data_IF_165145822388
#
_entry.id   IF_165145822388
#
_cell.length_a   1.000
_cell.length_b   1.000
_cell.length_c   1.000
_cell.angle_alpha   90.00
_cell.angle_beta   90.00
_cell.angle_gamma   90.00
#
_symmetry.space_group_name_H-M   'P 1'
#
loop_
_entity.id
_entity.type
_entity.pdbx_description
1 polymer ?
#
# COMPACT_ATOMS: atom_id res chain seq x y z
N UNK A 1 16.92 -9.64 20.05
CA UNK A 1 15.20 -9.05 19.71
C UNK A 1 14.37 -9.95 20.41
N UNK A 2 14.09 -9.97 21.47
CA UNK A 2 13.20 -10.72 21.80
C UNK A 2 11.71 -10.10 21.48
N UNK A 3 11.33 -10.87 20.49
CA UNK A 3 9.71 -10.24 20.38
C UNK A 3 8.51 -10.71 21.67
N UNK A 4 8.01 -9.70 21.95
CA UNK A 4 7.27 -9.75 23.11
C UNK A 4 5.74 -9.28 22.21
N UNK A 5 5.14 -10.38 22.45
CA UNK A 5 3.45 -10.27 21.78
C UNK A 5 2.42 -9.62 22.96
N UNK A 6 3.29 -9.55 23.86
CA UNK A 6 2.28 -8.74 25.03
C UNK A 6 1.76 -7.50 25.06
N UNK A 7 2.47 -6.39 24.11
CA UNK A 7 2.64 -5.06 23.91
C UNK A 7 1.99 -4.84 22.54
N UNK A 8 1.04 -5.90 21.98
CA UNK A 8 0.07 -5.04 20.59
C UNK A 8 -1.31 -5.18 21.46
N UNK A 9 -1.75 -3.79 20.98
CA UNK A 9 -3.17 -3.89 21.49
C UNK A 9 -4.04 -3.85 20.07
N UNK A 10 -5.36 -4.63 20.47
CA UNK A 10 -6.69 -5.26 20.11
C UNK A 10 -6.80 -4.13 19.10
N UNK A 11 -6.25 -2.76 18.80
CA UNK A 11 -6.71 -2.17 17.87
C UNK A 11 -5.96 -1.82 16.70
N UNK A 12 -4.44 -2.51 17.28
CA UNK A 12 -3.24 -2.70 16.07
C UNK A 12 -3.63 -4.07 15.19
N UNK A 13 -3.85 -4.88 16.38
CA UNK A 13 -4.73 -6.42 15.20
C UNK A 13 -5.77 -6.46 14.53
N UNK A 14 -6.27 -5.29 15.16
CA UNK A 14 -7.90 -5.40 14.07
C UNK A 14 -7.94 -4.37 12.90
N UNK A 15 -6.41 -3.56 12.57
CA UNK A 15 -6.54 -2.66 11.93
C UNK A 15 -5.21 -3.69 11.02
N UNK A 16 -4.38 -4.08 11.63
CA UNK A 16 -3.47 -5.13 10.82
C UNK A 16 -4.47 -6.42 9.82
N UNK A 17 -4.99 -6.85 10.85
CA UNK A 17 -6.19 -7.95 9.96
C UNK A 17 -7.36 -6.97 9.07
N UNK A 18 -7.76 -6.04 9.29
CA UNK A 18 -8.20 -5.11 8.21
C UNK A 18 -7.65 -5.22 6.74
N UNK A 19 -6.62 -4.39 6.95
CA UNK A 19 -5.63 -4.02 6.16
C UNK A 19 -4.82 -5.76 5.31
N UNK A 20 -4.70 -6.85 5.62
CA UNK A 20 -4.50 -8.15 5.72
C UNK A 20 -5.93 -8.37 4.60
N UNK A 21 -6.94 -8.74 4.77
CA UNK A 21 -8.10 -8.75 4.61
C UNK A 21 -8.51 -7.87 3.03
N UNK A 22 -8.67 -6.94 3.31
CA UNK A 22 -8.38 -6.03 2.06
C UNK A 22 -7.06 -6.23 1.17
N UNK A 23 -5.68 -6.33 1.61
CA UNK A 23 -4.83 -7.20 0.44
C UNK A 23 -5.58 -8.24 0.05
N UNK A 24 -6.08 -9.13 0.38
CA UNK A 24 -6.34 -10.54 -0.15
C UNK A 24 -7.11 -10.47 -0.85
N UNK A 25 -8.73 -9.20 -0.59
CA UNK A 25 -9.66 -8.84 -2.12
C UNK A 25 -8.69 -8.31 -2.91
N UNK A 26 -7.93 -7.46 -2.66
CA UNK A 26 -7.59 -6.40 -3.82
C UNK A 26 -6.98 -7.12 -4.75
N UNK A 27 -5.67 -7.96 -4.48
CA UNK A 27 -4.61 -8.35 -4.77
C UNK A 27 -4.36 -9.90 -5.70
N UNK A 28 -5.61 -10.15 -4.62
CA UNK A 28 -5.69 -11.53 -5.09
C UNK A 28 -6.95 -11.93 -5.77
N UNK A 29 -7.74 -10.46 -6.19
CA UNK A 29 -9.36 -10.62 -7.03
C UNK A 29 -8.76 -11.54 -8.10
N UNK A 30 -8.27 -11.55 -9.06
CA UNK A 30 -8.22 -12.47 -10.07
C UNK A 30 -8.40 -13.92 -10.12
N UNK A 31 -8.16 -14.23 -8.47
CA UNK A 31 -8.46 -15.58 -8.19
C UNK A 31 -9.59 -16.14 -7.18
N UNK A 32 -9.64 -14.88 -6.94
CA UNK A 32 -10.56 -15.11 -5.56
C UNK A 32 -12.30 -14.69 -5.71
N UNK A 33 -12.40 -14.13 -6.74
CA UNK A 33 -13.50 -12.92 -7.38
C UNK A 33 -13.57 -13.13 -9.03
N UNK A 34 -14.90 -12.95 -9.21
CA UNK A 34 -15.15 -12.78 -10.42
C UNK A 34 -15.34 -11.71 -11.33
N UNK A 35 -14.75 -10.55 -10.34
CA UNK A 35 -14.42 -9.04 -10.45
C UNK A 35 -12.96 -8.73 -10.27
N UNK A 36 -12.07 -8.67 -11.22
CA UNK A 36 -10.53 -7.69 -11.16
C UNK A 36 -10.63 -6.24 -9.95
N UNK A 37 -10.45 -6.47 -8.95
CA UNK A 37 -10.55 -5.36 -7.91
C UNK A 37 -8.85 -4.50 -8.57
N UNK A 38 -9.09 -3.67 -8.83
CA UNK A 38 -7.73 -2.67 -8.42
C UNK A 38 -6.86 -3.09 -7.06
N UNK A 39 -5.38 -3.08 -7.02
CA UNK A 39 -4.61 -3.34 -6.02
C UNK A 39 -4.64 -2.56 -5.22
N UNK A 40 -5.19 -2.39 -3.90
CA UNK A 40 -4.95 -1.53 -2.93
C UNK A 40 -4.12 -1.49 -1.90
N UNK A 41 -2.52 -2.13 -2.50
CA UNK A 41 -1.51 -2.71 -1.76
C UNK A 41 -0.99 -1.35 -1.26
N UNK A 42 -0.63 -0.91 -2.04
CA UNK A 42 0.29 0.62 -2.03
C UNK A 42 -0.60 1.68 -0.76
N UNK A 43 -1.66 1.90 -1.09
CA UNK A 43 -2.35 2.63 -0.05
C UNK A 43 -2.69 2.28 1.27
N UNK A 44 -2.90 0.86 1.31
CA UNK A 44 -2.68 -0.06 2.51
C UNK A 44 -1.49 -0.06 3.09
N UNK A 45 -0.14 -0.38 2.32
CA UNK A 45 1.12 -0.16 3.07
C UNK A 45 0.93 1.92 3.97
N UNK A 46 0.59 2.84 2.94
CA UNK A 46 0.50 3.87 3.45
C UNK A 46 0.20 4.07 4.74
N UNK A 47 -1.38 3.54 5.27
CA UNK A 47 -2.49 3.09 6.07
C UNK A 47 -1.38 2.69 7.11
N UNK A 48 -1.19 1.31 6.62
CA UNK A 48 -0.17 0.91 7.85
C UNK A 48 1.13 1.22 8.58
N UNK A 49 1.46 1.91 7.53
CA UNK A 49 2.69 2.79 7.99
C UNK A 49 2.50 4.31 8.69
N UNK A 50 0.79 4.63 9.11
CA UNK A 50 0.52 5.68 9.61
C UNK A 50 0.44 5.49 10.67
N UNK A 51 -0.69 3.83 11.09
CA UNK A 51 -1.14 3.53 12.30
C UNK A 51 0.00 2.29 13.08
N UNK A 52 0.34 1.64 12.46
CA UNK A 52 1.03 0.66 13.18
C UNK A 52 2.58 0.63 13.18
N UNK A 53 3.04 1.45 12.22
CA UNK A 53 4.49 2.19 12.33
C UNK A 53 5.76 0.79 12.84
N UNK A 54 6.09 0.07 13.04
CA UNK A 54 6.72 -1.08 13.16
C UNK A 54 6.79 -2.06 12.49
N UNK A 55 8.21 -1.98 12.20
CA UNK A 55 8.94 -2.55 10.88
C UNK A 55 8.66 -4.12 10.55
N UNK A 56 7.95 -4.41 11.95
CA UNK A 56 7.38 -6.28 12.07
C UNK A 56 6.13 -6.29 10.98
N UNK A 57 4.92 -5.31 11.31
CA UNK A 57 4.08 -5.32 10.05
C UNK A 57 4.39 -4.87 8.74
N UNK A 58 5.39 -4.21 8.48
CA UNK A 58 5.86 -3.97 7.10
C UNK A 58 6.22 -5.12 6.64
N UNK A 59 7.06 -5.48 7.36
CA UNK A 59 7.50 -7.24 6.89
C UNK A 59 6.43 -8.03 7.10
N UNK A 60 5.53 -8.41 7.68
CA UNK A 60 4.37 -9.23 7.46
C UNK A 60 3.43 -8.97 6.33
N UNK A 61 3.04 -7.74 5.61
CA UNK A 61 2.50 -7.61 4.81
C UNK A 61 3.25 -7.77 3.81
N UNK A 62 4.66 -7.54 3.67
CA UNK A 62 5.56 -7.68 2.51
C UNK A 62 5.86 -9.09 2.11
N UNK A 63 5.45 -10.15 3.32
CA UNK A 63 5.46 -11.59 2.99
C UNK A 63 3.82 -12.27 2.35
N UNK A 64 2.92 -11.35 3.29
CA UNK A 64 1.60 -11.67 2.48
C UNK A 64 1.55 -11.64 1.41
N UNK A 65 2.03 -10.12 0.81
CA UNK A 65 1.67 -9.81 -0.43
C UNK A 65 2.57 -10.89 -1.23
N UNK A 66 3.79 -10.68 -0.88
CA UNK A 66 4.91 -11.75 -2.13
C UNK A 66 4.10 -13.06 -2.04
N UNK A 67 3.44 -13.37 -1.04
CA UNK A 67 2.60 -15.10 -0.73
C UNK A 67 1.72 -14.75 -1.58
N UNK A 68 0.54 -13.86 -1.54
CA UNK A 68 -0.47 -13.78 -2.59
C UNK A 68 0.04 -14.10 -3.95
N UNK A 69 1.59 -13.01 -4.51
CA UNK A 69 1.60 -13.22 -6.05
C UNK A 69 2.19 -14.34 -6.01
N UNK A 70 2.98 -15.29 -5.36
CA UNK A 70 3.20 -16.72 -6.05
C UNK A 70 2.30 -17.51 -6.14
N UNK A 71 1.34 -17.71 -4.59
CA UNK A 71 -0.02 -18.32 -4.80
C UNK A 71 -0.70 -18.21 -6.48
N UNK A 72 -0.88 -17.17 -6.90
CA UNK A 72 -1.63 -16.45 -7.84
C UNK A 72 -0.80 -16.99 -9.14
N UNK A 73 0.29 -16.50 -9.39
CA UNK A 73 1.38 -17.41 -10.40
C UNK A 73 1.60 -18.90 -9.96
N UNK A 74 1.04 -19.77 -9.27
CA UNK A 74 1.22 -21.22 -8.84
C UNK A 74 -0.21 -21.50 -9.82
N UNK A 75 -1.74 -20.82 -9.96
CA UNK A 75 -2.92 -21.16 -10.11
C UNK A 75 -2.97 -20.32 -11.78
N UNK A 76 -2.32 -19.51 -11.69
CA UNK A 76 -2.52 -18.88 -13.36
C UNK A 76 -1.26 -18.36 -13.95
N UNK A 77 -0.60 -18.66 -15.14
CA UNK A 77 0.75 -18.05 -16.03
C UNK A 77 0.35 -17.48 -16.05
N UNK A 78 -0.72 -16.28 -16.06
CA UNK A 78 -0.71 -14.81 -16.47
C UNK A 78 0.38 -14.03 -14.96
N UNK A 79 -0.60 -14.41 -14.09
CA UNK A 79 0.42 -14.16 -13.02
C UNK A 79 1.78 -13.89 -12.73
N UNK A 80 2.13 -14.90 -12.83
CA UNK A 80 3.71 -15.41 -13.51
C UNK A 80 4.59 -13.91 -14.23
N UNK A 81 4.01 -13.59 -15.09
CA UNK A 81 4.56 -12.72 -15.82
C UNK A 81 5.20 -11.32 -14.98
N UNK A 82 4.82 -10.75 -14.07
CA UNK A 82 5.37 -10.03 -12.94
C UNK A 82 6.67 -10.48 -12.50
N UNK A 83 6.61 -11.80 -12.17
CA UNK A 83 7.54 -12.91 -10.93
C UNK A 83 9.05 -12.60 -11.96
N UNK A 84 9.51 -11.69 -12.10
CA UNK A 84 10.71 -11.71 -12.84
C UNK A 84 11.87 -11.80 -11.66
N UNK A 85 13.65 -10.68 -11.83
CA UNK A 85 14.41 -11.18 -11.57
C UNK A 85 13.91 -9.24 -11.14
N UNK A 86 13.40 -8.63 -11.67
CA UNK A 86 12.98 -7.42 -11.31
C UNK A 86 12.00 -7.01 -9.84
N UNK A 87 11.21 -8.19 -9.75
CA UNK A 87 10.44 -8.10 -8.50
C UNK A 87 10.64 -7.71 -7.03
N UNK A 88 12.30 -7.79 -6.84
CA UNK A 88 12.50 -7.33 -5.69
C UNK A 88 12.44 -5.32 -5.81
N UNK A 89 12.34 -5.06 -6.58
CA UNK A 89 12.20 -3.61 -6.66
C UNK A 89 10.57 -3.56 -6.11
N UNK A 90 9.87 -4.75 -5.65
CA UNK A 90 8.67 -3.81 -4.59
C UNK A 90 8.69 -4.19 -3.35
N UNK A 91 9.92 -4.36 -2.68
CA UNK A 91 10.28 -4.22 -1.44
C UNK A 91 10.48 -2.73 -1.36
N UNK A 92 11.64 -2.04 -1.78
CA UNK A 92 11.93 -0.46 -1.66
C UNK A 92 10.44 0.22 -2.31
N UNK A 93 9.83 -0.54 -3.25
CA UNK A 93 8.44 0.45 -3.74
C UNK A 93 7.51 -0.01 -2.28
N UNK A 94 7.16 -0.85 -1.71
CA UNK A 94 6.33 -0.69 -0.26
C UNK A 94 7.01 0.45 0.49
N UNK A 95 8.64 -0.05 0.96
CA UNK A 95 8.84 1.17 1.87
C UNK A 95 8.74 2.14 1.81
N UNK A 96 8.61 2.99 0.55
CA UNK A 96 8.56 4.44 -0.12
C UNK A 96 6.90 4.73 0.84
N UNK A 97 5.61 3.91 0.38
CA UNK A 97 4.73 4.01 0.88
C UNK A 97 4.58 3.89 2.35
N UNK A 98 5.24 3.14 2.82
CA UNK A 98 5.12 3.00 4.26
C UNK A 98 5.79 3.94 4.73
N UNK A 99 6.92 3.97 4.79
CA UNK A 99 7.64 5.51 5.64
C UNK A 99 6.88 6.49 5.24
N UNK A 100 6.18 7.08 4.15
CA UNK A 100 5.39 8.25 3.91
C UNK A 100 4.07 7.81 4.77
N UNK A 101 3.64 7.13 5.46
CA UNK A 101 2.45 6.57 5.99
C UNK A 101 2.81 7.10 8.20
N UNK A 102 4.40 6.59 7.66
CA UNK A 102 5.06 6.40 9.21
C UNK A 102 5.45 8.24 9.25
N UNK A 103 5.69 9.11 8.53
CA UNK A 103 6.20 10.44 8.62
C UNK A 103 4.85 10.88 8.82
N UNK A 104 3.74 10.03 8.15
CA UNK A 104 2.43 11.41 8.60
C UNK A 104 1.79 10.73 9.88
N UNK A 105 2.06 9.76 10.50
CA UNK A 105 1.68 9.41 11.60
C UNK A 105 2.19 10.01 13.09
N UNK A 106 3.49 10.91 12.72
CA UNK A 106 4.51 11.66 13.58
C UNK A 106 3.85 12.91 13.54
N UNK A 107 2.97 13.34 12.63
CA UNK A 107 2.20 14.87 12.92
C UNK A 107 1.14 15.45 13.37
N UNK A 108 1.14 16.29 14.44
CA UNK A 108 0.18 16.62 15.13
C UNK A 108 -1.18 16.24 14.34
N UNK A 109 -1.42 16.66 13.28
CA UNK A 109 -2.59 16.30 12.42
C UNK A 109 -2.07 15.56 11.17
N UNK A 110 -1.95 14.37 11.51
CA UNK A 110 -1.85 13.55 10.57
C UNK A 110 -2.99 13.02 9.36
N UNK A 111 -4.03 14.04 9.61
CA UNK A 111 -5.13 14.08 8.80
C UNK A 111 -5.55 15.29 7.77
N UNK A 112 -4.01 16.21 8.40
CA UNK A 112 -3.90 17.30 7.21
C UNK A 112 -4.05 17.73 6.17
N UNK A 113 -5.19 18.09 5.22
CA UNK A 113 -5.36 17.76 3.78
C UNK A 113 -4.21 17.98 3.12
N UNK A 114 -3.01 18.79 3.29
CA UNK A 114 -2.15 19.01 2.77
C UNK A 114 -1.13 18.28 2.66
N UNK A 115 -0.98 17.81 3.99
CA UNK A 115 0.62 16.81 4.57
C UNK A 115 -0.02 15.97 3.91
N UNK A 116 -1.30 15.35 4.07
CA UNK A 116 -1.85 13.87 3.37
C UNK A 116 -1.45 13.41 2.23
N UNK A 117 -1.71 14.52 1.35
CA UNK A 117 -2.33 14.47 -0.35
C UNK A 117 -0.97 14.90 -0.82
N UNK A 118 0.01 15.89 -0.05
CA UNK A 118 1.84 15.63 -0.62
C UNK A 118 2.57 14.28 -0.39
N UNK A 119 2.06 13.72 0.95
CA UNK A 119 2.56 12.39 1.44
C UNK A 119 2.29 11.54 0.51
N UNK A 120 1.15 11.08 0.11
CA UNK A 120 0.55 9.88 -0.70
C UNK A 120 0.68 10.62 -2.43
N UNK A 121 0.77 11.58 -2.67
CA UNK A 121 1.34 12.10 -4.26
C UNK A 121 3.16 11.58 -4.51
N UNK A 122 3.50 12.31 -3.17
CA UNK A 122 5.31 12.04 -3.49
C UNK A 122 5.33 10.04 -3.59
N UNK A 123 5.33 9.55 -2.20
CA UNK A 123 5.28 8.75 -1.92
C UNK A 123 4.78 7.59 -3.43
N UNK A 124 3.74 7.64 -4.06
CA UNK A 124 3.08 6.87 -5.08
C UNK A 124 3.91 6.95 -6.39
N UNK A 125 4.34 8.29 -6.87
CA UNK A 125 5.02 8.44 -7.81
C UNK A 125 6.59 7.60 -7.56
N UNK A 126 7.41 8.27 -6.48
CA UNK A 126 8.41 7.55 -5.75
C UNK A 126 8.67 5.76 -6.15
N UNK A 127 7.10 4.92 -5.58
CA UNK A 127 6.51 3.92 -5.68
C UNK A 127 6.57 3.69 -7.20
N UNK A 128 5.92 4.23 -8.32
CA UNK A 128 6.06 4.09 -9.09
C UNK A 128 7.33 3.83 -10.56
N UNK A 129 7.76 4.78 -10.17
CA UNK A 129 9.32 5.15 -10.63
C UNK A 129 10.08 3.93 -10.28
N UNK A 130 10.09 3.71 -8.59
CA UNK A 130 11.13 2.09 -8.12
C UNK A 130 10.49 0.92 -9.46
N UNK A 131 9.12 1.05 -8.92
CA UNK A 131 8.29 -0.53 -9.35
C UNK A 131 8.72 -0.55 -10.83
N UNK A 132 8.53 0.25 -11.73
CA UNK A 132 8.47 0.34 -12.90
C UNK A 132 9.86 0.10 -13.55
N UNK A 133 10.99 1.20 -13.05
CA UNK A 133 12.19 0.48 -13.53
C UNK A 133 13.04 -0.42 -13.07
N UNK A 134 12.62 -0.76 -11.85
CA UNK A 134 13.46 -2.29 -11.56
C UNK A 134 12.69 -3.34 -12.26
N UNK A 135 11.56 -3.32 -12.73
CA UNK A 135 11.08 -4.17 -13.93
C UNK A 135 11.88 -4.16 -15.46
N UNK A 136 11.85 -2.69 -15.98
CA UNK A 136 12.43 -2.66 -17.40
C UNK A 136 13.34 -2.78 -17.22
N UNK A 137 14.54 -3.00 -16.17
CA UNK A 137 16.06 -2.87 -15.62
C UNK A 137 16.37 -4.42 -15.91
N UNK A 138 16.00 -5.29 -14.81
CA UNK A 138 15.77 -6.21 -14.20
C UNK A 138 15.20 -7.86 -14.44
N UNK A 139 13.84 -7.02 -15.62
CA UNK A 139 12.78 -8.74 -15.83
C UNK A 139 13.56 -9.51 -16.88
N UNK A 140 15.10 -8.95 -17.51
CA UNK A 140 15.39 -9.78 -18.45
C UNK A 140 14.72 -10.13 -20.01
N UNK A 141 13.37 -9.01 -20.02
CA UNK A 141 12.30 -9.15 -21.21
C UNK A 141 12.94 -7.93 -21.80
N UNK A 142 13.90 -6.51 -21.34
CA UNK A 142 14.48 -5.55 -22.59
C UNK A 142 15.89 -5.68 -22.05
N UNK A 143 16.42 -6.76 -22.99
CA UNK A 143 18.19 -6.75 -23.00
C UNK A 143 18.83 -6.01 -23.40
N UNK A 144 18.28 -4.59 -24.34
CA UNK A 144 18.62 -3.59 -24.81
C UNK A 144 18.63 -2.46 -24.22
N UNK A 145 18.21 -2.62 -22.88
CA UNK A 145 17.45 -0.92 -22.51
C UNK A 145 18.71 -0.70 -21.47
N UNK A 146 19.39 0.68 -21.72
CA UNK A 146 20.02 1.26 -20.61
C UNK A 146 19.24 1.85 -19.68
N UNK A 147 20.04 2.79 -18.54
CA UNK A 147 19.08 3.21 -17.79
C UNK A 147 18.13 4.61 -18.20
N UNK A 148 18.74 4.85 -19.23
CA UNK A 148 17.55 6.37 -20.08
C UNK A 148 17.15 5.73 -20.81
N UNK A 149 17.42 5.41 -21.69
CA UNK A 149 16.15 4.31 -22.46
C UNK A 149 14.62 3.54 -21.47
N UNK A 150 15.39 3.18 -20.72
CA UNK A 150 13.91 2.56 -19.15
C UNK A 150 13.06 3.43 -18.96
N UNK A 151 13.93 5.00 -18.50
CA UNK A 151 12.82 6.42 -17.96
C UNK A 151 12.37 6.31 -19.14
N UNK A 152 12.23 6.13 -20.53
CA UNK A 152 10.87 6.81 -21.39
C UNK A 152 10.17 5.76 -21.35
N UNK A 153 10.20 4.75 -20.55
CA UNK A 153 8.83 3.63 -20.34
C UNK A 153 8.20 3.32 -19.31
N UNK A 154 6.99 2.68 -20.03
CA UNK A 154 6.06 2.96 -18.46
C UNK A 154 5.57 4.20 -17.94
N UNK A 155 5.02 5.27 -18.70
CA UNK A 155 4.52 6.01 -18.56
C UNK A 155 3.40 6.25 -18.23
N UNK A 156 2.66 5.54 -19.44
CA UNK A 156 1.43 5.18 -20.02
C UNK A 156 0.58 4.85 -18.74
N UNK A 157 1.36 4.01 -17.62
CA UNK A 157 0.56 2.88 -16.66
C UNK A 157 0.53 3.87 -15.71
N UNK A 158 1.45 5.71 -15.65
CA UNK A 158 1.10 5.94 -14.53
C UNK A 158 0.10 6.90 -14.28
N UNK A 159 -1.00 7.12 -15.06
CA UNK A 159 -2.33 7.22 -14.38
C UNK A 159 -3.14 6.28 -13.77
N UNK A 160 -3.08 5.38 -14.33
CA UNK A 160 -3.87 4.51 -13.51
C UNK A 160 -3.18 4.09 -12.16
N UNK A 161 -2.07 4.18 -11.96
CA UNK A 161 -1.38 3.87 -10.67
C UNK A 161 -1.93 4.78 -9.76
N UNK A 162 -1.22 6.04 -10.11
CA UNK A 162 -2.00 7.01 -9.53
C UNK A 162 -3.54 6.91 -8.95
N UNK A 163 -4.24 6.82 -10.00
CA UNK A 163 -5.64 7.00 -9.88
C UNK A 163 -6.31 5.59 -8.75
N UNK A 164 -5.78 4.52 -8.89
CA UNK A 164 -6.32 3.43 -7.90
C UNK A 164 -5.58 3.47 -6.89
N UNK A 165 -4.56 4.17 -6.14
CA UNK A 165 -4.06 4.75 -5.34
C UNK A 165 -4.89 5.90 -4.66
N UNK A 166 -4.98 6.65 -5.11
CA UNK A 166 -5.66 8.06 -5.02
C UNK A 166 -7.07 7.62 -4.84
N UNK A 167 -7.92 6.72 -5.06
CA UNK A 167 -9.25 6.33 -4.79
C UNK A 167 -9.56 5.72 -3.79
N UNK A 168 -8.35 4.49 -3.34
CA UNK A 168 -8.49 4.13 -2.04
C UNK A 168 -7.97 4.87 -0.64
N UNK A 169 -6.93 6.38 -1.02
CA UNK A 169 -6.42 6.85 -0.26
C UNK A 169 -7.52 8.05 0.56
N UNK A 170 -7.95 8.39 -0.77
CA UNK A 170 -9.36 9.40 -0.63
C UNK A 170 -10.54 8.77 0.04
N UNK A 171 -10.78 7.45 -0.31
CA UNK A 171 -12.07 6.78 0.31
C UNK A 171 -11.87 6.68 1.58
N UNK A 172 -10.17 6.50 2.00
CA UNK A 172 -9.86 5.97 3.62
C UNK A 172 -10.31 7.59 4.37
N UNK A 173 -9.15 8.45 3.84
CA UNK A 173 -9.59 9.95 4.52
C UNK A 173 -11.00 10.37 4.76
N UNK A 174 -12.12 10.38 3.69
CA UNK A 174 -13.22 10.83 4.18
C UNK A 174 -13.73 9.90 4.99
N UNK A 175 -13.32 8.43 5.14
CA UNK A 175 -14.06 7.88 6.13
C UNK A 175 -13.23 8.32 7.47
N UNK A 176 -12.23 8.34 7.35
CA UNK A 176 -11.72 8.60 9.00
C UNK A 176 -11.89 10.07 9.17
N UNK A 177 -12.43 11.28 8.63
CA UNK A 177 -12.94 12.76 9.26
C UNK A 177 -14.38 12.58 9.28
N UNK A 178 -15.19 11.71 8.74
CA UNK A 178 -16.74 11.49 9.31
C UNK A 178 -16.55 10.65 10.63
N UNK A 179 -15.94 9.71 10.54
CA UNK A 179 -15.81 8.53 11.68
C UNK A 179 -15.57 9.58 13.00
N UNK A 180 -14.21 10.52 13.09
CA UNK A 180 -13.79 11.25 14.13
C UNK A 180 -15.07 12.82 14.42
N UNK A 181 -15.65 13.27 13.23
CA UNK A 181 -17.14 14.15 13.51
C UNK A 181 -17.96 13.19 13.92
N UNK A 182 -18.29 11.94 13.32
CA UNK A 182 -19.24 11.39 14.41
C UNK A 182 -18.70 10.98 16.01
N UNK A 183 -17.94 10.77 15.87
CA UNK A 183 -17.66 10.72 17.94
C UNK A 183 -17.61 11.60 18.57
N UNK A 184 -17.21 13.27 17.84
CA UNK A 184 -17.16 14.34 18.71
C UNK A 184 -18.62 14.30 18.80
N UNK A 185 -19.46 14.29 17.91
CA UNK A 185 -21.08 14.59 17.91
C UNK A 185 -21.57 13.75 18.96
N UNK A 186 -21.24 12.67 19.16
CA UNK A 186 -21.87 11.92 20.15
C UNK A 186 -21.43 12.09 21.67
N UNK A 187 -19.97 12.09 21.48
CA UNK A 187 -19.62 12.50 23.25
C UNK A 187 -20.62 14.23 23.30
N UNK A 188 -20.46 15.23 22.69
CA UNK A 188 -21.50 16.41 23.12
C UNK A 188 -22.90 16.01 23.52
N UNK A 189 -23.52 14.81 22.80
CA UNK A 189 -24.69 14.50 22.69
C UNK A 189 -24.87 13.99 24.64
N UNK A 190 -23.74 13.06 24.49
CA UNK A 190 -23.90 12.44 26.42
C UNK A 190 -22.98 13.32 27.16
N UNK A 191 -22.79 14.59 27.30
CA UNK A 191 -22.75 15.45 27.55
C UNK A 191 -23.76 16.35 28.42
N UNK A 192 -24.82 16.49 27.14
CA UNK A 192 -25.95 17.63 27.26
C UNK A 192 -27.15 16.70 27.91
N UNK A 193 -26.93 15.66 28.51
CA UNK A 193 -28.10 14.10 29.03
C UNK A 193 -27.23 14.10 30.49
#
# INVERSE_FOLDING_TARGET
>A
MRFSFKDISAKHLAIAAAIAFFMLLTRGSHVLTSVALPDASLALLLIGGLYLRKATWFALFVVLATAIDFGAAAVDSLQAFCLTAGYWGMLPTYAAMWLAGVWLGKQANSFDAIKFTLAALVSTIAAFVISTQTYYLFSGRFPNNGLIETMQYGWNYLPSYMGFTAMYLIGFWVLAKASAKFNFVKQLSNNIA
#
